data_IF_716381693819
#
_entry.id   IF_716381693819
#
_cell.length_a   1.000
_cell.length_b   1.000
_cell.length_c   1.000
_cell.angle_alpha   90.00
_cell.angle_beta   90.00
_cell.angle_gamma   90.00
#
_symmetry.space_group_name_H-M   'P 1'
#
loop_
_entity.id
_entity.type
_entity.pdbx_description
1 polymer ?
2 polymer ?
3 polymer ?
4 non-polymer ?
5 water ?
#
loop_
_entity_poly.entity_id
_entity_poly.type
_entity_poly.pdbx_seq_one_letter_code
_entity_poly.pdbx_strand_id
2 'polydeoxyribonucleotide' '(DC)(DC)(DT)(DA)(DA)(DG)(DC)(DG)(DG)(DC)(DA)(DA)(DT)(DC)(DC)' ?
3 'polydeoxyribonucleotide' '(DG)(DG)(DG)(DA)(DT)(DT)(DG)(DC)(DC)(DG)(DC)(DC)(DT)(DA)(DG)' ?
#
# COMPACT_ATOMS: atom_id res chain seq x y z
N UNK A 3 7.75 25.54 18.08
CA UNK A 3 7.00 26.56 17.37
C UNK A 3 5.55 26.13 17.14
N UNK A 4 5.25 24.86 17.43
CA UNK A 4 3.92 24.32 17.15
C UNK A 4 3.01 24.21 18.37
N UNK A 5 3.57 24.42 19.55
CA UNK A 5 2.82 24.33 20.81
C UNK A 5 1.57 25.22 20.87
N UNK A 6 1.69 26.46 20.43
CA UNK A 6 0.60 27.41 20.54
C UNK A 6 -0.29 27.43 19.29
N UNK A 7 -0.05 26.49 18.39
CA UNK A 7 -0.83 26.41 17.16
C UNK A 7 -2.11 25.60 17.35
N UNK A 8 -3.23 26.18 16.97
CA UNK A 8 -4.53 25.52 17.09
C UNK A 8 -4.55 24.21 16.30
N UNK A 9 -5.04 23.15 16.93
CA UNK A 9 -5.13 21.86 16.28
C UNK A 9 -3.89 21.01 16.49
N UNK A 10 -2.89 21.56 17.17
CA UNK A 10 -1.65 20.85 17.45
C UNK A 10 -1.57 20.47 18.93
N UNK A 11 -1.26 19.21 19.19
CA UNK A 11 -1.16 18.71 20.55
C UNK A 11 0.23 18.12 20.84
N UNK A 12 0.59 18.09 22.12
CA UNK A 12 1.88 17.56 22.53
C UNK A 12 1.74 16.12 23.03
N UNK A 13 2.59 15.24 22.50
CA UNK A 13 2.59 13.84 22.90
C UNK A 13 3.81 13.57 23.76
N UNK A 14 3.56 12.99 24.93
CA UNK A 14 4.62 12.71 25.90
C UNK A 14 5.73 11.83 25.31
N UNK A 15 7.00 12.09 25.70
CA UNK A 15 8.17 11.35 25.21
C UNK A 15 8.06 9.83 25.36
N UNK A 16 7.50 9.37 26.47
CA UNK A 16 7.35 7.94 26.71
C UNK A 16 6.26 7.35 25.83
N UNK A 17 5.29 8.19 25.46
CA UNK A 17 4.22 7.76 24.56
C UNK A 17 4.76 7.67 23.15
N UNK A 18 5.73 8.51 22.84
CA UNK A 18 6.39 8.52 21.53
C UNK A 18 7.29 7.30 21.37
N UNK A 19 8.07 7.02 22.40
CA UNK A 19 9.03 5.91 22.40
C UNK A 19 8.35 4.56 22.11
N UNK A 20 7.14 4.39 22.63
CA UNK A 20 6.39 3.16 22.44
C UNK A 20 5.77 3.07 21.05
N UNK A 21 5.19 4.17 20.59
CA UNK A 21 4.55 4.21 19.28
C UNK A 21 5.51 3.88 18.15
N UNK A 22 6.71 4.46 18.19
CA UNK A 22 7.69 4.25 17.15
C UNK A 22 8.42 2.91 17.30
N UNK A 23 8.17 2.23 18.42
CA UNK A 23 8.78 0.94 18.67
C UNK A 23 8.07 -0.16 17.89
N UNK A 24 6.84 0.11 17.47
CA UNK A 24 6.06 -0.85 16.70
C UNK A 24 6.52 -0.88 15.25
N UNK A 25 6.41 -2.03 14.61
CA UNK A 25 6.77 -2.16 13.20
C UNK A 25 5.54 -1.86 12.35
N UNK A 26 5.74 -1.13 11.26
CA UNK A 26 4.63 -0.66 10.44
C UNK A 26 4.36 -1.59 9.27
N UNK A 27 3.07 -1.83 9.01
CA UNK A 27 2.66 -2.65 7.86
C UNK A 27 2.92 -1.88 6.58
N UNK A 28 2.75 -0.56 6.64
CA UNK A 28 3.00 0.30 5.49
C UNK A 28 4.00 1.40 5.86
N UNK A 29 5.03 1.56 5.04
CA UNK A 29 6.01 2.61 5.26
C UNK A 29 6.40 3.26 3.94
N UNK A 30 6.54 4.59 3.95
CA UNK A 30 6.85 5.34 2.75
C UNK A 30 7.93 6.37 3.01
N UNK A 31 8.80 6.58 2.02
CA UNK A 31 9.83 7.59 2.11
C UNK A 31 9.53 8.71 1.12
N UNK A 32 8.80 9.71 1.59
CA UNK A 32 8.38 10.82 0.74
C UNK A 32 9.50 11.84 0.58
N UNK A 33 9.98 12.01 -0.67
CA UNK A 33 11.09 12.92 -0.97
C UNK A 33 10.75 14.37 -0.65
N UNK A 34 11.71 15.09 -0.09
CA UNK A 34 11.59 16.52 0.12
C UNK A 34 12.06 17.25 -1.13
N UNK A 35 11.12 17.54 -2.03
CA UNK A 35 11.48 18.12 -3.32
C UNK A 35 11.96 19.56 -3.17
N UNK A 36 12.78 19.99 -4.14
CA UNK A 36 13.33 21.34 -4.11
C UNK A 36 12.69 22.23 -5.18
N UNK A 37 11.49 21.87 -5.60
CA UNK A 37 10.71 22.69 -6.53
C UNK A 37 10.57 24.11 -6.00
N UNK A 38 10.56 25.10 -6.89
CA UNK A 38 10.71 26.48 -6.48
C UNK A 38 9.40 27.28 -6.38
N UNK A 39 8.29 26.72 -6.85
CA UNK A 39 7.00 27.38 -6.71
C UNK A 39 5.94 26.43 -6.17
N UNK A 40 6.39 25.37 -5.52
CA UNK A 40 5.51 24.31 -5.06
C UNK A 40 6.18 23.55 -3.95
N UNK A 41 5.47 22.60 -3.37
CA UNK A 41 6.04 21.78 -2.31
C UNK A 41 6.46 22.58 -1.11
N UNK A 42 7.72 22.45 -0.73
CA UNK A 42 8.25 23.17 0.42
C UNK A 42 8.32 24.67 0.16
N UNK A 43 8.42 25.05 -1.12
CA UNK A 43 8.60 26.44 -1.51
C UNK A 43 7.35 27.10 -2.10
N UNK A 44 6.17 26.69 -1.64
CA UNK A 44 4.91 27.30 -2.08
C UNK A 44 4.92 28.82 -1.89
N UNK A 45 5.67 29.27 -0.88
CA UNK A 45 5.78 30.69 -0.56
C UNK A 45 6.30 31.53 -1.72
N UNK A 46 7.15 30.94 -2.55
CA UNK A 46 7.74 31.64 -3.68
C UNK A 46 6.89 31.53 -4.95
N UNK A 47 5.81 30.78 -4.86
CA UNK A 47 4.89 30.65 -5.98
C UNK A 47 3.99 31.86 -6.08
N UNK A 48 3.09 31.85 -7.06
CA UNK A 48 2.13 32.94 -7.20
C UNK A 48 1.19 32.97 -5.99
N UNK A 49 0.75 34.17 -5.62
CA UNK A 49 -0.20 34.32 -4.54
C UNK A 49 -1.60 33.96 -4.99
N UNK A 50 -2.59 34.25 -4.15
CA UNK A 50 -3.98 33.93 -4.48
C UNK A 50 -4.69 35.14 -5.08
N UNK A 51 -5.15 34.98 -6.32
CA UNK A 51 -5.77 36.09 -7.05
C UNK A 51 -7.28 36.17 -6.83
N UNK A 52 -7.77 37.35 -6.48
CA UNK A 52 -9.20 37.56 -6.28
C UNK A 52 -9.85 38.05 -7.57
N UNK A 53 -11.18 38.19 -7.55
CA UNK A 53 -11.95 38.62 -8.71
C UNK A 53 -11.66 40.09 -9.07
N UNK A 54 -11.16 40.86 -8.11
CA UNK A 54 -10.83 42.25 -8.36
C UNK A 54 -9.52 42.37 -9.12
N UNK A 55 -8.63 41.40 -8.92
CA UNK A 55 -7.38 41.35 -9.66
C UNK A 55 -6.16 41.44 -8.75
N UNK A 56 -6.40 41.55 -7.46
CA UNK A 56 -5.33 41.59 -6.48
C UNK A 56 -4.80 40.19 -6.18
N UNK A 57 -3.50 40.09 -5.97
CA UNK A 57 -2.87 38.80 -5.71
C UNK A 57 -2.25 38.82 -4.31
N UNK A 58 -2.84 38.05 -3.41
CA UNK A 58 -2.42 38.00 -2.03
C UNK A 58 -1.33 36.96 -1.80
N UNK A 59 -0.15 37.40 -1.34
CA UNK A 59 1.01 36.52 -1.13
C UNK A 59 0.73 35.38 -0.15
N UNK A 60 1.34 34.24 -0.41
CA UNK A 60 1.19 33.07 0.47
C UNK A 60 1.94 33.30 1.77
N UNK A 61 1.41 32.77 2.88
CA UNK A 61 2.16 32.80 4.15
C UNK A 61 3.47 32.03 4.02
N UNK A 62 4.47 32.42 4.79
CA UNK A 62 5.79 31.78 4.76
C UNK A 62 5.73 30.28 5.09
N UNK A 63 4.83 29.90 5.98
CA UNK A 63 4.74 28.51 6.42
C UNK A 63 3.74 27.67 5.63
N UNK A 64 3.19 28.22 4.56
CA UNK A 64 2.30 27.42 3.71
C UNK A 64 3.11 26.46 2.85
N UNK A 65 2.93 25.16 3.08
CA UNK A 65 3.65 24.15 2.31
C UNK A 65 2.73 23.01 1.89
N UNK A 66 3.30 22.09 1.12
CA UNK A 66 2.62 20.87 0.74
C UNK A 66 3.69 19.81 0.46
N UNK A 67 3.31 18.56 0.53
CA UNK A 67 4.19 17.50 0.05
C UNK A 67 3.52 16.81 -1.12
N UNK A 68 4.06 17.02 -2.31
CA UNK A 68 3.49 16.39 -3.49
C UNK A 68 4.13 15.02 -3.66
N UNK A 69 3.31 13.99 -3.58
CA UNK A 69 3.79 12.62 -3.57
C UNK A 69 3.51 11.98 -4.92
N UNK A 70 4.54 11.40 -5.52
CA UNK A 70 4.43 10.86 -6.87
C UNK A 70 3.50 9.65 -6.93
N UNK A 71 3.10 9.30 -8.15
CA UNK A 71 2.27 8.14 -8.39
C UNK A 71 2.99 6.87 -7.92
N UNK A 72 4.31 6.86 -8.06
CA UNK A 72 5.13 5.72 -7.69
C UNK A 72 4.98 5.34 -6.22
N UNK A 73 4.63 6.32 -5.39
CA UNK A 73 4.40 6.07 -3.97
C UNK A 73 2.90 6.01 -3.68
N UNK A 74 2.14 6.87 -4.33
CA UNK A 74 0.69 6.92 -4.18
C UNK A 74 0.02 5.61 -4.58
N UNK A 75 0.44 5.06 -5.71
CA UNK A 75 -0.17 3.84 -6.24
C UNK A 75 0.10 2.64 -5.35
N UNK A 76 1.13 2.74 -4.51
CA UNK A 76 1.49 1.65 -3.60
C UNK A 76 0.35 1.35 -2.63
N UNK A 77 0.30 0.10 -2.17
CA UNK A 77 -0.80 -0.37 -1.35
C UNK A 77 -0.71 0.16 0.08
N UNK A 78 -1.84 0.53 0.64
CA UNK A 78 -1.91 1.01 2.02
C UNK A 78 -1.89 2.52 2.16
N UNK A 79 -1.41 3.21 1.13
CA UNK A 79 -1.31 4.66 1.14
C UNK A 79 -2.69 5.31 1.32
N UNK A 80 -2.77 6.34 2.19
CA UNK A 80 -4.04 7.03 2.43
C UNK A 80 -4.44 7.90 1.25
N UNK A 81 -5.23 7.34 0.34
CA UNK A 81 -5.71 8.07 -0.83
C UNK A 81 -6.98 8.84 -0.49
N UNK A 82 -6.93 10.15 -0.70
CA UNK A 82 -8.06 11.05 -0.42
C UNK A 82 -8.65 10.83 0.97
N UNK A 83 -7.78 10.63 1.96
CA UNK A 83 -8.24 10.44 3.33
C UNK A 83 -7.72 11.52 4.27
N UNK A 84 -8.44 11.69 5.38
CA UNK A 84 -7.97 12.51 6.49
C UNK A 84 -7.47 11.59 7.58
N UNK A 85 -6.37 11.97 8.23
CA UNK A 85 -5.79 11.12 9.25
C UNK A 85 -4.98 11.89 10.27
N UNK A 86 -4.71 11.25 11.40
CA UNK A 86 -3.91 11.83 12.45
C UNK A 86 -2.44 11.52 12.22
N UNK A 87 -1.59 12.53 12.37
CA UNK A 87 -0.16 12.34 12.23
C UNK A 87 0.54 12.63 13.56
N UNK A 88 1.38 11.70 13.99
CA UNK A 88 2.18 11.91 15.19
C UNK A 88 3.64 11.96 14.81
N UNK A 89 4.27 13.11 15.07
CA UNK A 89 5.62 13.37 14.61
C UNK A 89 6.66 12.74 15.52
N UNK A 90 7.86 12.53 14.98
CA UNK A 90 8.94 11.90 15.72
C UNK A 90 9.45 12.77 16.86
N UNK A 91 9.20 14.08 16.77
CA UNK A 91 9.62 14.99 17.83
C UNK A 91 8.44 15.37 18.74
N UNK A 92 7.43 14.51 18.77
CA UNK A 92 6.39 14.60 19.77
C UNK A 92 5.22 15.54 19.52
N UNK A 93 4.84 15.71 18.27
CA UNK A 93 3.70 16.57 17.95
C UNK A 93 2.60 15.78 17.23
N UNK A 94 1.35 16.16 17.48
CA UNK A 94 0.22 15.54 16.82
C UNK A 94 -0.71 16.58 16.19
N UNK A 95 -1.00 16.39 14.90
CA UNK A 95 -1.99 17.21 14.21
C UNK A 95 -2.62 16.43 13.06
N UNK A 96 -3.65 17.00 12.44
CA UNK A 96 -4.37 16.32 11.36
C UNK A 96 -3.77 16.62 10.00
N UNK A 97 -3.75 15.61 9.14
CA UNK A 97 -3.33 15.77 7.76
C UNK A 97 -4.41 15.23 6.82
N UNK A 98 -4.36 15.67 5.56
CA UNK A 98 -5.32 15.23 4.56
C UNK A 98 -4.66 15.19 3.18
N UNK A 99 -4.85 14.08 2.47
CA UNK A 99 -4.35 13.98 1.10
C UNK A 99 -5.44 14.42 0.13
N UNK A 100 -5.05 15.18 -0.90
CA UNK A 100 -6.00 15.79 -1.81
C UNK A 100 -5.42 16.04 -3.20
N UNK A 101 -6.27 16.47 -4.11
CA UNK A 101 -5.84 16.81 -5.46
C UNK A 101 -5.89 15.63 -6.41
N UNK A 102 -5.44 15.84 -7.64
CA UNK A 102 -5.38 14.77 -8.63
C UNK A 102 -4.38 13.73 -8.17
N UNK A 103 -4.76 12.46 -8.27
CA UNK A 103 -3.92 11.33 -7.88
C UNK A 103 -3.71 11.28 -6.37
N UNK A 104 -4.40 12.15 -5.65
CA UNK A 104 -4.23 12.30 -4.21
C UNK A 104 -2.77 12.61 -3.88
N UNK A 105 -2.12 13.38 -4.75
CA UNK A 105 -0.69 13.65 -4.66
C UNK A 105 -0.35 14.64 -3.53
N UNK A 106 -1.27 15.55 -3.24
CA UNK A 106 -0.99 16.63 -2.30
C UNK A 106 -1.12 16.19 -0.84
N UNK A 107 0.01 16.12 -0.17
CA UNK A 107 0.06 15.76 1.26
C UNK A 107 0.16 17.04 2.08
N UNK A 108 -0.91 17.38 2.79
CA UNK A 108 -0.99 18.64 3.53
C UNK A 108 -1.54 18.45 4.93
N UNK A 109 -1.26 19.40 5.81
CA UNK A 109 -1.88 19.42 7.13
C UNK A 109 -3.31 19.91 6.95
N UNK A 110 -4.21 19.44 7.80
CA UNK A 110 -5.61 19.76 7.63
C UNK A 110 -6.07 20.99 8.38
N UNK A 111 -6.79 21.84 7.67
CA UNK A 111 -7.54 22.98 8.17
C UNK A 111 -6.64 24.16 8.44
N UNK A 112 -5.35 23.92 8.25
CA UNK A 112 -4.36 24.95 8.33
C UNK A 112 -3.17 24.38 7.59
N UNK A 113 -2.89 24.93 6.41
CA UNK A 113 -1.75 24.49 5.61
C UNK A 113 -0.44 24.78 6.32
N UNK A 114 -0.43 25.86 7.08
CA UNK A 114 0.75 26.36 7.79
C UNK A 114 1.28 25.38 8.83
N UNK A 115 0.40 24.55 9.37
CA UNK A 115 0.76 23.62 10.45
C UNK A 115 1.88 22.68 10.02
N UNK A 116 1.74 22.08 8.84
CA UNK A 116 2.77 21.21 8.31
C UNK A 116 4.03 22.00 8.00
N UNK A 117 3.85 23.25 7.58
CA UNK A 117 4.97 24.12 7.29
C UNK A 117 5.77 24.51 8.51
N UNK A 118 5.06 24.78 9.60
CA UNK A 118 5.71 25.15 10.85
C UNK A 118 6.50 23.97 11.42
N UNK A 119 6.07 22.75 11.09
CA UNK A 119 6.77 21.57 11.55
C UNK A 119 8.02 21.30 10.71
N UNK A 120 7.90 21.47 9.40
CA UNK A 120 9.02 21.21 8.49
C UNK A 120 10.04 22.36 8.49
N UNK A 121 9.57 23.55 8.15
CA UNK A 121 10.44 24.71 8.09
C UNK A 121 10.97 25.08 9.47
N UNK A 122 10.10 25.01 10.46
CA UNK A 122 10.48 25.26 11.84
C UNK A 122 11.65 24.40 12.27
N UNK A 123 11.63 23.14 11.88
CA UNK A 123 12.71 22.21 12.22
C UNK A 123 13.98 22.56 11.46
N UNK A 124 13.83 22.99 10.22
CA UNK A 124 14.96 23.43 9.42
C UNK A 124 15.57 24.71 9.98
N UNK A 125 14.70 25.64 10.36
CA UNK A 125 15.14 26.92 10.95
C UNK A 125 15.84 26.71 12.29
N UNK A 126 15.28 25.84 13.11
CA UNK A 126 15.81 25.56 14.45
C UNK A 126 17.23 25.01 14.39
N UNK A 127 17.52 24.24 13.35
CA UNK A 127 18.83 23.64 13.18
C UNK A 127 19.79 24.59 12.46
N UNK A 128 19.28 25.76 12.08
CA UNK A 128 20.12 26.79 11.49
C UNK A 128 20.41 26.59 10.02
N UNK A 129 19.57 25.79 9.34
CA UNK A 129 19.80 25.49 7.93
C UNK A 129 18.95 26.38 7.04
N UNK A 130 17.99 27.08 7.65
CA UNK A 130 17.09 27.95 6.90
C UNK A 130 16.76 29.21 7.71
N UNK A 131 16.51 30.30 7.00
CA UNK A 131 16.13 31.55 7.65
C UNK A 131 14.88 32.07 6.97
N UNK A 132 14.21 33.02 7.63
CA UNK A 132 12.94 33.54 7.14
C UNK A 132 13.00 34.06 5.70
N UNK A 133 11.99 33.67 4.91
CA UNK A 133 11.85 34.09 3.51
C UNK A 133 12.97 33.60 2.60
N UNK A 134 13.60 32.48 2.97
CA UNK A 134 14.68 31.90 2.16
C UNK A 134 14.19 30.66 1.41
N UNK A 135 14.66 30.50 0.18
CA UNK A 135 14.32 29.32 -0.62
C UNK A 135 14.96 28.06 -0.06
N UNK A 136 14.19 26.98 -0.03
CA UNK A 136 14.72 25.68 0.39
C UNK A 136 15.35 25.00 -0.83
N UNK A 137 16.59 24.56 -0.67
CA UNK A 137 17.36 24.04 -1.79
C UNK A 137 17.95 22.68 -1.44
N UNK A 138 18.70 22.09 -2.37
CA UNK A 138 19.39 20.84 -2.10
C UNK A 138 20.45 21.05 -1.01
N UNK A 139 21.01 22.25 -0.94
CA UNK A 139 22.00 22.57 0.08
C UNK A 139 21.37 22.65 1.47
N UNK A 140 20.13 23.11 1.52
CA UNK A 140 19.40 23.20 2.79
C UNK A 140 19.15 21.83 3.37
N UNK A 141 18.80 20.89 2.51
CA UNK A 141 18.51 19.52 2.94
C UNK A 141 19.80 18.76 3.23
N UNK A 142 20.85 19.05 2.48
CA UNK A 142 22.15 18.44 2.71
C UNK A 142 22.72 18.91 4.05
N UNK A 143 22.56 20.21 4.32
CA UNK A 143 23.02 20.82 5.56
C UNK A 143 22.22 20.30 6.76
N UNK A 144 20.96 19.99 6.53
CA UNK A 144 20.09 19.48 7.58
C UNK A 144 20.47 18.03 7.93
N UNK A 145 20.56 17.19 6.90
CA UNK A 145 20.97 15.82 7.09
C UNK A 145 19.91 14.80 6.66
N UNK A 146 18.84 15.30 6.04
CA UNK A 146 17.77 14.43 5.56
C UNK A 146 16.95 15.09 4.47
N UNK A 147 16.59 14.32 3.46
CA UNK A 147 15.82 14.83 2.33
C UNK A 147 14.56 14.00 2.06
N UNK A 148 14.20 13.16 3.04
CA UNK A 148 12.98 12.36 2.93
C UNK A 148 12.14 12.44 4.20
N UNK A 149 10.82 12.35 4.04
CA UNK A 149 9.93 12.21 5.18
C UNK A 149 9.49 10.75 5.26
N UNK A 150 9.47 10.20 6.48
CA UNK A 150 9.05 8.82 6.66
C UNK A 150 7.58 8.78 7.10
N UNK A 151 6.75 8.12 6.30
CA UNK A 151 5.35 7.98 6.63
C UNK A 151 5.05 6.52 6.98
N UNK A 152 4.79 6.28 8.26
CA UNK A 152 4.60 4.91 8.77
C UNK A 152 3.20 4.68 9.30
N UNK A 153 2.71 3.45 9.09
CA UNK A 153 1.40 3.06 9.62
C UNK A 153 1.47 2.68 11.10
N UNK A 154 0.30 2.65 11.73
CA UNK A 154 0.18 2.27 13.14
C UNK A 154 -0.98 1.26 13.21
N UNK A 155 -1.12 0.52 14.31
CA UNK A 155 -2.20 -0.45 14.45
C UNK A 155 -3.57 0.21 14.29
N UNK A 156 -3.63 1.51 14.59
CA UNK A 156 -4.80 2.31 14.32
C UNK A 156 -4.72 2.83 12.88
N UNK A 157 -5.71 2.48 12.05
CA UNK A 157 -5.69 2.81 10.62
C UNK A 157 -5.85 4.30 10.33
N UNK A 158 -6.16 5.10 11.35
CA UNK A 158 -6.35 6.53 11.15
C UNK A 158 -5.27 7.36 11.84
N UNK A 159 -4.24 6.69 12.34
CA UNK A 159 -3.12 7.38 12.96
C UNK A 159 -1.80 6.95 12.33
N UNK A 160 -1.05 7.91 11.82
CA UNK A 160 0.23 7.62 11.16
C UNK A 160 1.40 8.23 11.92
N UNK A 161 2.60 7.70 11.67
CA UNK A 161 3.81 8.27 12.21
C UNK A 161 4.57 9.02 11.12
N UNK A 162 5.15 10.16 11.46
CA UNK A 162 5.84 10.98 10.48
C UNK A 162 7.19 11.47 11.01
N UNK A 163 8.26 11.15 10.29
CA UNK A 163 9.61 11.48 10.74
C UNK A 163 10.36 12.39 9.78
N UNK A 164 11.16 13.29 10.34
CA UNK A 164 12.07 14.12 9.57
C UNK A 164 13.27 14.50 10.43
N UNK A 165 14.01 13.49 10.89
CA UNK A 165 15.19 13.71 11.72
C UNK A 165 16.38 14.19 10.91
N UNK A 166 17.20 15.05 11.51
CA UNK A 166 18.40 15.54 10.86
C UNK A 166 19.65 14.95 11.48
N UNK A 167 20.56 15.82 11.91
CA UNK A 167 21.81 15.38 12.51
C UNK A 167 22.30 16.37 13.56
N UNK B 4 -1.62 -9.59 3.77
CA UNK B 4 -2.35 -10.67 4.43
C UNK B 4 -2.33 -10.52 5.94
N UNK B 5 -1.47 -9.62 6.43
CA UNK B 5 -1.27 -9.45 7.87
C UNK B 5 -2.55 -9.05 8.59
N UNK B 6 -3.11 -7.90 8.23
CA UNK B 6 -4.36 -7.44 8.81
C UNK B 6 -5.49 -7.48 7.78
N UNK B 7 -5.30 -8.28 6.75
CA UNK B 7 -6.30 -8.40 5.68
C UNK B 7 -7.55 -9.10 6.21
N UNK B 8 -8.71 -8.51 5.94
CA UNK B 8 -9.98 -9.02 6.44
C UNK B 8 -10.36 -10.35 5.78
N UNK B 9 -10.81 -11.29 6.59
CA UNK B 9 -11.22 -12.59 6.09
C UNK B 9 -10.08 -13.59 6.08
N UNK B 10 -8.88 -13.11 6.40
CA UNK B 10 -7.70 -13.96 6.40
C UNK B 10 -7.26 -14.29 7.82
N UNK B 11 -6.85 -15.54 8.04
CA UNK B 11 -6.39 -15.99 9.35
C UNK B 11 -5.03 -16.66 9.27
N UNK B 12 -4.19 -16.42 10.27
CA UNK B 12 -2.87 -17.02 10.30
C UNK B 12 -2.89 -18.37 11.02
N UNK B 13 -2.34 -19.39 10.36
CA UNK B 13 -2.27 -20.71 10.95
C UNK B 13 -0.86 -21.00 11.47
N UNK B 14 -0.77 -21.47 12.70
CA UNK B 14 0.51 -21.78 13.34
C UNK B 14 1.26 -22.86 12.57
N UNK B 15 2.60 -22.78 12.57
CA UNK B 15 3.46 -23.75 11.90
C UNK B 15 3.22 -25.20 12.34
N UNK B 16 2.91 -25.39 13.62
CA UNK B 16 2.62 -26.72 14.14
C UNK B 16 1.37 -27.30 13.50
N UNK B 17 0.37 -26.44 13.28
CA UNK B 17 -0.88 -26.85 12.67
C UNK B 17 -0.74 -27.04 11.16
N UNK B 18 0.18 -26.28 10.55
CA UNK B 18 0.44 -26.39 9.13
C UNK B 18 1.12 -27.73 8.81
N UNK B 19 2.08 -28.10 9.65
CA UNK B 19 2.80 -29.35 9.47
C UNK B 19 1.88 -30.56 9.60
N UNK B 20 0.95 -30.48 10.54
CA UNK B 20 -0.01 -31.55 10.76
C UNK B 20 -0.99 -31.68 9.60
N UNK B 21 -1.36 -30.55 9.01
CA UNK B 21 -2.33 -30.54 7.92
C UNK B 21 -1.75 -31.05 6.61
N UNK B 22 -0.49 -30.71 6.33
CA UNK B 22 0.13 -31.09 5.07
C UNK B 22 0.75 -32.48 5.13
N UNK B 23 0.76 -33.08 6.31
CA UNK B 23 1.30 -34.43 6.48
C UNK B 23 0.34 -35.49 5.94
N UNK B 24 -0.95 -35.17 5.96
CA UNK B 24 -2.00 -36.10 5.51
C UNK B 24 -1.89 -36.33 3.99
N UNK B 25 -2.54 -37.39 3.51
CA UNK B 25 -2.51 -37.72 2.09
C UNK B 25 -3.83 -37.32 1.45
N UNK B 26 -3.74 -36.72 0.26
CA UNK B 26 -4.90 -36.11 -0.38
C UNK B 26 -5.54 -37.00 -1.44
N UNK B 27 -6.85 -37.19 -1.32
CA UNK B 27 -7.61 -37.96 -2.30
C UNK B 27 -7.59 -37.29 -3.67
N UNK B 28 -7.66 -35.96 -3.68
CA UNK B 28 -7.61 -35.19 -4.91
C UNK B 28 -6.48 -34.16 -4.89
N UNK B 29 -5.70 -34.12 -5.96
CA UNK B 29 -4.64 -33.13 -6.09
C UNK B 29 -4.60 -32.58 -7.51
N UNK B 30 -4.39 -31.27 -7.63
CA UNK B 30 -4.37 -30.63 -8.94
C UNK B 30 -3.20 -29.67 -9.03
N UNK B 31 -2.59 -29.60 -10.21
CA UNK B 31 -1.50 -28.66 -10.46
C UNK B 31 -1.95 -27.61 -11.45
N UNK B 32 -2.27 -26.42 -10.94
CA UNK B 32 -2.80 -25.35 -11.77
C UNK B 32 -1.69 -24.37 -12.17
N UNK B 33 -1.40 -24.29 -13.48
CA UNK B 33 -0.35 -23.44 -14.04
C UNK B 33 -0.53 -21.96 -13.73
N UNK B 34 0.57 -21.28 -13.43
CA UNK B 34 0.56 -19.83 -13.27
C UNK B 34 0.77 -19.19 -14.64
N UNK B 35 -0.34 -18.88 -15.31
CA UNK B 35 -0.30 -18.37 -16.67
C UNK B 35 0.29 -16.97 -16.74
N UNK B 36 0.87 -16.63 -17.88
CA UNK B 36 1.50 -15.33 -18.07
C UNK B 36 0.68 -14.42 -18.98
N UNK B 37 -0.62 -14.72 -19.10
CA UNK B 37 -1.54 -13.88 -19.86
C UNK B 37 -1.49 -12.44 -19.33
N UNK B 38 -1.65 -11.48 -20.23
CA UNK B 38 -1.35 -10.08 -19.91
C UNK B 38 -2.57 -9.23 -19.54
N UNK B 39 -3.78 -9.74 -19.75
CA UNK B 39 -4.98 -9.01 -19.37
C UNK B 39 -5.93 -9.89 -18.57
N UNK B 40 -5.37 -10.93 -17.97
CA UNK B 40 -6.14 -11.87 -17.17
C UNK B 40 -5.21 -12.61 -16.21
N UNK B 41 -5.78 -13.52 -15.44
CA UNK B 41 -5.01 -14.32 -14.49
C UNK B 41 -4.26 -13.46 -13.49
N UNK B 42 -2.94 -13.59 -13.48
CA UNK B 42 -2.10 -12.81 -12.57
C UNK B 42 -2.02 -11.33 -12.98
N UNK B 43 -2.20 -11.07 -14.27
CA UNK B 43 -2.03 -9.71 -14.79
C UNK B 43 -3.35 -8.99 -15.10
N UNK B 44 -4.40 -9.30 -14.34
CA UNK B 44 -5.69 -8.62 -14.48
C UNK B 44 -5.53 -7.10 -14.36
N UNK B 45 -4.55 -6.67 -13.58
CA UNK B 45 -4.28 -5.24 -13.36
C UNK B 45 -4.02 -4.49 -14.67
N UNK B 46 -3.39 -5.16 -15.63
CA UNK B 46 -3.09 -4.53 -16.92
C UNK B 46 -4.24 -4.66 -17.91
N UNK B 47 -5.28 -5.37 -17.52
CA UNK B 47 -6.45 -5.51 -18.37
C UNK B 47 -7.29 -4.26 -18.31
N UNK B 48 -8.40 -4.26 -19.04
CA UNK B 48 -9.30 -3.12 -19.02
C UNK B 48 -9.93 -2.95 -17.64
N UNK B 49 -10.21 -1.71 -17.27
CA UNK B 49 -10.88 -1.41 -16.03
C UNK B 49 -12.36 -1.71 -16.15
N UNK B 50 -13.14 -1.26 -15.17
CA UNK B 50 -14.57 -1.50 -15.17
C UNK B 50 -15.31 -0.31 -15.77
N UNK B 51 -16.07 -0.59 -16.82
CA UNK B 51 -16.75 0.45 -17.58
C UNK B 51 -18.09 0.79 -16.95
N UNK B 52 -18.34 2.09 -16.80
CA UNK B 52 -19.58 2.57 -16.17
C UNK B 52 -20.67 2.71 -17.22
N UNK B 53 -21.90 2.94 -16.78
CA UNK B 53 -23.01 3.09 -17.71
C UNK B 53 -22.89 4.42 -18.45
N UNK B 54 -22.20 5.36 -17.82
CA UNK B 54 -21.92 6.65 -18.42
C UNK B 54 -20.72 6.56 -19.36
N UNK B 55 -19.79 5.66 -19.04
CA UNK B 55 -18.63 5.44 -19.87
C UNK B 55 -17.30 5.64 -19.17
N UNK B 56 -17.33 5.96 -17.88
CA UNK B 56 -16.10 6.14 -17.11
C UNK B 56 -15.53 4.77 -16.75
N UNK B 57 -14.21 4.65 -16.78
CA UNK B 57 -13.56 3.37 -16.53
C UNK B 57 -12.61 3.38 -15.33
N UNK B 58 -13.00 2.65 -14.29
CA UNK B 58 -12.20 2.57 -13.06
C UNK B 58 -11.18 1.43 -13.16
N UNK B 59 -9.89 1.77 -13.07
CA UNK B 59 -8.78 0.81 -13.17
C UNK B 59 -8.85 -0.31 -12.14
N UNK B 60 -8.39 -1.50 -12.50
CA UNK B 60 -8.37 -2.62 -11.58
C UNK B 60 -7.31 -2.41 -10.51
N UNK B 61 -7.58 -2.90 -9.28
CA UNK B 61 -6.58 -2.89 -8.21
C UNK B 61 -5.34 -3.67 -8.58
N UNK B 62 -4.19 -3.31 -8.01
CA UNK B 62 -2.95 -4.01 -8.31
C UNK B 62 -3.00 -5.48 -7.92
N UNK B 63 -3.72 -5.78 -6.84
CA UNK B 63 -3.79 -7.14 -6.34
C UNK B 63 -5.01 -7.92 -6.83
N UNK B 64 -5.77 -7.35 -7.76
CA UNK B 64 -6.89 -8.10 -8.32
C UNK B 64 -6.35 -9.16 -9.26
N UNK B 65 -6.55 -10.42 -8.90
CA UNK B 65 -6.10 -11.53 -9.72
C UNK B 65 -7.15 -12.61 -9.84
N UNK B 66 -6.84 -13.61 -10.67
CA UNK B 66 -7.67 -14.79 -10.80
C UNK B 66 -6.79 -15.92 -11.30
N UNK B 67 -7.20 -17.16 -11.09
CA UNK B 67 -6.56 -18.28 -11.75
C UNK B 67 -7.57 -18.92 -12.68
N UNK B 68 -7.38 -18.75 -13.98
CA UNK B 68 -8.27 -19.36 -14.95
C UNK B 68 -7.77 -20.75 -15.23
N UNK B 69 -8.57 -21.74 -14.87
CA UNK B 69 -8.09 -23.10 -14.92
C UNK B 69 -8.76 -23.85 -16.06
N UNK B 70 -7.97 -24.53 -16.88
CA UNK B 70 -8.48 -25.19 -18.09
C UNK B 70 -9.45 -26.33 -17.76
N UNK B 71 -10.26 -26.71 -18.75
CA UNK B 71 -11.23 -27.78 -18.57
C UNK B 71 -10.56 -29.12 -18.31
N UNK B 72 -9.30 -29.23 -18.77
CA UNK B 72 -8.54 -30.46 -18.59
C UNK B 72 -8.22 -30.70 -17.11
N UNK B 73 -8.33 -29.64 -16.32
CA UNK B 73 -8.21 -29.77 -14.86
C UNK B 73 -9.58 -29.65 -14.19
N UNK B 74 -10.47 -28.82 -14.75
CA UNK B 74 -11.85 -28.70 -14.27
C UNK B 74 -12.57 -30.05 -14.27
N UNK B 75 -12.54 -30.71 -15.42
CA UNK B 75 -13.37 -31.87 -15.67
C UNK B 75 -12.93 -33.07 -14.85
N UNK B 76 -11.79 -32.95 -14.20
CA UNK B 76 -11.27 -34.02 -13.37
C UNK B 76 -12.17 -34.23 -12.15
N UNK B 77 -12.03 -35.40 -11.53
CA UNK B 77 -12.90 -35.76 -10.41
C UNK B 77 -12.49 -35.06 -9.12
N UNK B 78 -13.47 -34.70 -8.32
CA UNK B 78 -13.22 -34.11 -7.01
C UNK B 78 -12.98 -32.62 -7.06
N UNK B 79 -12.83 -32.06 -8.25
CA UNK B 79 -12.58 -30.64 -8.39
C UNK B 79 -13.81 -29.84 -7.96
N UNK B 80 -13.60 -28.77 -7.17
CA UNK B 80 -14.71 -27.94 -6.70
C UNK B 80 -15.29 -27.07 -7.81
N UNK B 81 -16.30 -27.58 -8.50
CA UNK B 81 -16.98 -26.83 -9.54
C UNK B 81 -18.12 -25.99 -8.95
N UNK B 82 -18.08 -24.69 -9.20
CA UNK B 82 -19.08 -23.75 -8.70
C UNK B 82 -19.33 -23.89 -7.20
N UNK B 83 -18.27 -24.10 -6.45
CA UNK B 83 -18.37 -24.22 -5.00
C UNK B 83 -17.53 -23.17 -4.27
N UNK B 84 -17.90 -22.90 -3.03
CA UNK B 84 -17.08 -22.09 -2.13
C UNK B 84 -16.38 -23.01 -1.14
N UNK B 85 -15.14 -22.69 -0.79
CA UNK B 85 -14.37 -23.55 0.09
C UNK B 85 -13.27 -22.80 0.84
N UNK B 86 -12.77 -23.40 1.90
CA UNK B 86 -11.67 -22.83 2.67
C UNK B 86 -10.32 -23.27 2.09
N UNK B 87 -9.40 -22.32 1.97
CA UNK B 87 -8.06 -22.61 1.49
C UNK B 87 -7.03 -22.32 2.58
N UNK B 88 -6.17 -23.29 2.85
CA UNK B 88 -5.07 -23.11 3.80
C UNK B 88 -3.73 -23.20 3.08
N UNK B 89 -2.98 -22.11 3.09
CA UNK B 89 -1.75 -22.02 2.32
C UNK B 89 -0.57 -22.67 3.02
N UNK B 90 0.45 -23.03 2.26
CA UNK B 90 1.63 -23.70 2.80
C UNK B 90 2.45 -22.80 3.70
N UNK B 91 2.30 -21.48 3.54
CA UNK B 91 3.05 -20.54 4.36
C UNK B 91 2.22 -19.96 5.50
N UNK B 92 1.11 -20.62 5.82
CA UNK B 92 0.38 -20.34 7.05
C UNK B 92 -0.75 -19.34 7.00
N UNK B 93 -1.45 -19.25 5.87
CA UNK B 93 -2.59 -18.36 5.77
C UNK B 93 -3.87 -19.11 5.43
N UNK B 94 -5.00 -18.61 5.95
CA UNK B 94 -6.29 -19.20 5.65
C UNK B 94 -7.30 -18.15 5.18
N UNK B 95 -7.91 -18.39 4.03
CA UNK B 95 -9.00 -17.55 3.55
C UNK B 95 -9.94 -18.33 2.65
N UNK B 96 -11.07 -17.71 2.28
CA UNK B 96 -12.08 -18.39 1.47
C UNK B 96 -11.85 -18.18 -0.02
N UNK B 97 -12.12 -19.22 -0.80
CA UNK B 97 -12.03 -19.12 -2.25
C UNK B 97 -13.34 -19.56 -2.90
N UNK B 98 -13.54 -19.16 -4.15
CA UNK B 98 -14.75 -19.51 -4.87
C UNK B 98 -14.46 -19.70 -6.37
N UNK B 99 -14.91 -20.82 -6.91
CA UNK B 99 -14.80 -21.07 -8.35
C UNK B 99 -16.07 -20.59 -9.05
N UNK B 100 -15.91 -19.94 -10.20
CA UNK B 100 -17.04 -19.31 -10.88
C UNK B 100 -16.81 -19.15 -12.38
N UNK B 101 -17.84 -18.72 -13.09
CA UNK B 101 -17.74 -18.46 -14.51
C UNK B 101 -18.07 -19.68 -15.35
N UNK B 102 -17.92 -19.54 -16.66
CA UNK B 102 -18.16 -20.65 -17.58
C UNK B 102 -17.13 -21.74 -17.33
N UNK B 103 -17.60 -22.98 -17.26
CA UNK B 103 -16.74 -24.15 -17.02
C UNK B 103 -16.20 -24.15 -15.60
N UNK B 104 -16.67 -23.21 -14.79
CA UNK B 104 -16.15 -23.00 -13.43
C UNK B 104 -14.64 -22.77 -13.45
N UNK B 105 -14.18 -22.08 -14.50
CA UNK B 105 -12.76 -21.91 -14.75
C UNK B 105 -12.07 -20.94 -13.80
N UNK B 106 -12.82 -19.93 -13.33
CA UNK B 106 -12.22 -18.86 -12.54
C UNK B 106 -11.98 -19.23 -11.09
N UNK B 107 -10.71 -19.37 -10.73
CA UNK B 107 -10.33 -19.67 -9.36
C UNK B 107 -9.93 -18.38 -8.66
N UNK B 108 -10.78 -17.94 -7.74
CA UNK B 108 -10.58 -16.65 -7.09
C UNK B 108 -10.82 -16.75 -5.59
N UNK B 109 -10.31 -15.80 -4.84
CA UNK B 109 -10.64 -15.66 -3.43
C UNK B 109 -12.04 -15.10 -3.37
N UNK B 110 -12.86 -15.60 -2.45
CA UNK B 110 -14.22 -15.11 -2.31
C UNK B 110 -14.32 -13.74 -1.66
N UNK B 111 -15.28 -12.95 -2.11
CA UNK B 111 -15.55 -11.64 -1.54
C UNK B 111 -14.53 -10.56 -1.88
N UNK B 112 -13.25 -10.83 -1.64
CA UNK B 112 -12.21 -9.91 -2.04
C UNK B 112 -11.29 -10.58 -3.05
N UNK B 113 -11.25 -10.06 -4.27
CA UNK B 113 -10.38 -10.58 -5.33
C UNK B 113 -8.91 -10.39 -4.98
N UNK B 114 -8.62 -9.30 -4.28
CA UNK B 114 -7.27 -8.94 -3.89
C UNK B 114 -6.62 -9.95 -2.97
N UNK B 115 -7.41 -10.59 -2.15
CA UNK B 115 -6.92 -11.52 -1.13
C UNK B 115 -6.00 -12.59 -1.70
N UNK B 116 -6.42 -13.23 -2.79
CA UNK B 116 -5.60 -14.22 -3.46
C UNK B 116 -4.37 -13.56 -4.08
N UNK B 117 -4.55 -12.31 -4.52
CA UNK B 117 -3.46 -11.54 -5.11
C UNK B 117 -2.37 -11.18 -4.10
N UNK B 118 -2.78 -10.86 -2.89
CA UNK B 118 -1.83 -10.52 -1.83
C UNK B 118 -0.99 -11.74 -1.47
N UNK B 119 -1.56 -12.93 -1.65
CA UNK B 119 -0.83 -14.17 -1.37
C UNK B 119 0.12 -14.54 -2.51
N UNK B 120 -0.33 -14.36 -3.75
CA UNK B 120 0.48 -14.71 -4.91
C UNK B 120 1.54 -13.64 -5.21
N UNK B 121 1.09 -12.42 -5.46
CA UNK B 121 2.01 -11.33 -5.77
C UNK B 121 2.89 -10.99 -4.58
N UNK B 122 2.28 -10.97 -3.39
CA UNK B 122 3.00 -10.73 -2.16
C UNK B 122 4.20 -11.66 -1.98
N UNK B 123 4.00 -12.93 -2.30
CA UNK B 123 5.06 -13.92 -2.20
C UNK B 123 6.15 -13.70 -3.25
N UNK B 124 5.74 -13.30 -4.45
CA UNK B 124 6.70 -12.98 -5.51
C UNK B 124 7.48 -11.72 -5.15
N UNK B 125 6.77 -10.72 -4.63
CA UNK B 125 7.38 -9.46 -4.21
C UNK B 125 8.34 -9.69 -3.04
N UNK B 126 7.93 -10.56 -2.11
CA UNK B 126 8.74 -10.85 -0.93
C UNK B 126 10.10 -11.44 -1.31
N UNK B 127 10.14 -12.20 -2.41
CA UNK B 127 11.40 -12.79 -2.87
C UNK B 127 12.14 -11.83 -3.82
N UNK B 128 11.56 -10.67 -4.06
CA UNK B 128 12.21 -9.66 -4.87
C UNK B 128 12.09 -9.91 -6.37
N UNK B 129 11.10 -10.72 -6.74
CA UNK B 129 10.92 -11.10 -8.14
C UNK B 129 9.87 -10.22 -8.82
N UNK B 130 9.15 -9.43 -8.04
CA UNK B 130 8.09 -8.58 -8.55
C UNK B 130 8.07 -7.23 -7.83
N UNK B 131 7.67 -6.19 -8.56
CA UNK B 131 7.55 -4.86 -7.98
C UNK B 131 6.19 -4.26 -8.34
N UNK B 132 5.80 -3.22 -7.62
CA UNK B 132 4.50 -2.59 -7.82
C UNK B 132 4.32 -2.12 -9.26
N UNK B 133 3.15 -2.41 -9.83
CA UNK B 133 2.79 -2.00 -11.19
C UNK B 133 3.66 -2.67 -12.26
N UNK B 134 4.20 -3.85 -11.94
CA UNK B 134 5.02 -4.59 -12.90
C UNK B 134 4.28 -5.80 -13.46
N UNK B 135 4.45 -6.05 -14.76
CA UNK B 135 3.85 -7.21 -15.41
C UNK B 135 4.52 -8.51 -15.00
N UNK B 136 3.72 -9.54 -14.76
CA UNK B 136 4.24 -10.87 -14.44
C UNK B 136 4.56 -11.62 -15.73
N UNK B 137 5.79 -12.14 -15.81
CA UNK B 137 6.31 -12.74 -17.03
C UNK B 137 6.88 -14.13 -16.73
N UNK B 138 7.15 -14.91 -17.78
CA UNK B 138 7.85 -16.18 -17.65
C UNK B 138 9.13 -16.02 -16.83
N UNK B 139 9.80 -14.89 -17.03
CA UNK B 139 11.03 -14.59 -16.30
C UNK B 139 10.77 -14.39 -14.82
N UNK B 140 9.58 -13.89 -14.48
CA UNK B 140 9.21 -13.69 -13.08
C UNK B 140 9.08 -15.03 -12.37
N UNK B 141 8.49 -16.00 -13.05
CA UNK B 141 8.28 -17.34 -12.49
C UNK B 141 9.58 -18.13 -12.50
N UNK B 142 10.40 -17.93 -13.52
CA UNK B 142 11.70 -18.60 -13.62
C UNK B 142 12.61 -18.13 -12.50
N UNK B 143 12.58 -16.84 -12.23
CA UNK B 143 13.38 -16.26 -11.14
C UNK B 143 12.86 -16.72 -9.79
N UNK B 144 11.56 -16.93 -9.69
CA UNK B 144 10.94 -17.38 -8.45
C UNK B 144 11.24 -18.86 -8.19
N UNK B 145 10.96 -19.72 -9.17
CA UNK B 145 11.26 -21.13 -9.05
C UNK B 145 10.08 -22.08 -9.15
N UNK B 146 8.91 -21.55 -9.49
CA UNK B 146 7.71 -22.37 -9.64
C UNK B 146 6.66 -21.69 -10.50
N UNK B 147 5.99 -22.46 -11.35
CA UNK B 147 4.97 -21.90 -12.24
C UNK B 147 3.64 -22.64 -12.13
N UNK B 148 3.49 -23.43 -11.07
CA UNK B 148 2.24 -24.14 -10.81
C UNK B 148 1.80 -23.99 -9.35
N UNK B 149 0.48 -23.95 -9.14
CA UNK B 149 -0.08 -23.99 -7.79
C UNK B 149 -0.58 -25.39 -7.49
N UNK B 150 -0.33 -25.89 -6.28
CA UNK B 150 -0.82 -27.21 -5.90
C UNK B 150 -2.12 -27.11 -5.11
N UNK B 151 -3.16 -27.74 -5.63
CA UNK B 151 -4.47 -27.77 -4.96
C UNK B 151 -4.79 -29.17 -4.47
N UNK B 152 -4.77 -29.36 -3.16
CA UNK B 152 -4.95 -30.68 -2.56
C UNK B 152 -6.22 -30.76 -1.69
N UNK B 153 -6.86 -31.93 -1.70
CA UNK B 153 -8.02 -32.18 -0.87
C UNK B 153 -7.62 -32.54 0.56
N UNK B 154 -8.57 -32.42 1.49
CA UNK B 154 -8.36 -32.81 2.88
C UNK B 154 -9.54 -33.64 3.37
N UNK B 155 -9.41 -34.25 4.54
CA UNK B 155 -10.49 -35.05 5.11
C UNK B 155 -11.77 -34.23 5.30
N UNK B 156 -11.60 -32.92 5.44
CA UNK B 156 -12.74 -32.02 5.44
C UNK B 156 -13.07 -31.65 4.00
N UNK B 157 -14.30 -31.96 3.57
CA UNK B 157 -14.69 -31.78 2.17
C UNK B 157 -14.80 -30.31 1.76
N UNK B 158 -14.66 -29.39 2.70
CA UNK B 158 -14.74 -27.97 2.39
C UNK B 158 -13.42 -27.23 2.61
N UNK B 159 -12.35 -27.98 2.85
CA UNK B 159 -11.04 -27.39 3.08
C UNK B 159 -9.98 -27.95 2.16
N UNK B 160 -9.33 -27.06 1.39
CA UNK B 160 -8.28 -27.45 0.46
C UNK B 160 -6.93 -26.86 0.86
N UNK B 161 -5.86 -27.55 0.51
CA UNK B 161 -4.51 -27.03 0.71
C UNK B 161 -4.00 -26.37 -0.57
N UNK B 162 -3.38 -25.21 -0.43
CA UNK B 162 -2.88 -24.47 -1.59
C UNK B 162 -1.43 -24.05 -1.41
N UNK B 163 -0.56 -24.59 -2.25
CA UNK B 163 0.88 -24.35 -2.12
C UNK B 163 1.46 -23.63 -3.34
N UNK B 164 2.43 -22.76 -3.09
CA UNK B 164 3.17 -22.09 -4.15
C UNK B 164 4.58 -21.77 -3.67
N UNK B 165 5.35 -22.80 -3.34
CA UNK B 165 6.71 -22.64 -2.84
C UNK B 165 7.67 -22.21 -3.93
N UNK B 166 8.65 -21.39 -3.56
CA UNK B 166 9.69 -20.96 -4.48
C UNK B 166 11.01 -21.63 -4.17
N UNK B 167 12.05 -20.83 -3.97
CA UNK B 167 13.37 -21.36 -3.67
C UNK B 167 14.14 -20.42 -2.74
X LIG G 1 15.00 17.80 16.53
X LIG G 1 13.71 18.33 16.98
X LIG G 1 15.26 18.24 15.16
X LIG G 1 16.06 18.29 17.40
X LIG G 1 14.98 16.34 16.57
#
# INVERSE_FOLDING_TARGET
>A
MSHLENCLGVQKIAPEQIRQLFAQTSEYHFSIPAKTEEKSNLNVFFGEGRRDKRGFVKPRPWYEVELIVSKDITSQEGYPVLKSFTVITDDGWQFQCKTSGDYSKNFRSENDLKTLGKWIKGRLESHGCLQNNEKITHETLREYGNDHFELRSTDNPDVWLLSFKGKNSGGHHHHHHG
>B
MSHLENCLGVQKIAPEQIRQLFAQTSEYHFSIPAKTEEKSNLNVFFGEGRRDKRGFVKPRPWYEVELIVSKDITSQEGYPVLKSFTVITDDGWQFQCKTSGDYSKNFRSENDLKTLGKWIKGRLESHGCLQNNEKITHETLREYGNDHFELRSTDNPDVWLLSFKGKNSGGHHHHHHG
>G hetero
1 SO4 S O1 O2 O3 O4
#
